data_IF_705618010854
#
_entry.id   IF_705618010854
#
_cell.length_a   1.000
_cell.length_b   1.000
_cell.length_c   1.000
_cell.angle_alpha   90.00
_cell.angle_beta   90.00
_cell.angle_gamma   90.00
#
_symmetry.space_group_name_H-M   'P 1'
#
loop_
_entity.id
_entity.type
_entity.pdbx_description
1 polymer ?
#
# COMPACT_ATOMS: atom_id res chain seq x y z
N UNK A 1 -22.64 -20.26 24.17
CA UNK A 1 -23.18 -20.64 23.15
C UNK A 1 -22.54 -20.62 21.79
N UNK A 2 -22.68 -22.09 21.47
CA UNK A 2 -22.55 -22.76 20.50
C UNK A 2 -23.58 -22.49 19.03
N UNK A 3 -23.04 -21.69 18.12
CA UNK A 3 -23.68 -21.60 16.68
C UNK A 3 -23.92 -23.02 15.92
N UNK A 4 -25.08 -23.25 15.44
CA UNK A 4 -24.62 -24.19 14.04
C UNK A 4 -23.48 -24.03 13.25
N UNK A 5 -22.74 -24.74 12.81
CA UNK A 5 -21.98 -24.53 11.68
C UNK A 5 -22.12 -25.58 10.57
N UNK A 6 -22.28 -24.44 9.13
CA UNK A 6 -23.33 -24.97 8.04
C UNK A 6 -22.06 -24.72 7.10
N UNK A 7 -22.13 -25.83 6.17
CA UNK A 7 -20.78 -25.45 5.23
C UNK A 7 -21.43 -24.24 3.66
N UNK A 8 -20.13 -23.76 3.78
CA UNK A 8 -20.42 -22.52 3.00
C UNK A 8 -20.98 -23.06 1.52
N UNK A 9 -20.56 -24.06 1.03
CA UNK A 9 -21.09 -24.34 -0.63
C UNK A 9 -22.81 -25.24 -0.17
N UNK A 10 -23.31 -25.25 1.08
CA UNK A 10 -24.88 -25.29 1.87
C UNK A 10 -25.57 -23.96 1.53
N UNK A 11 -24.77 -23.14 1.93
CA UNK A 11 -25.42 -21.37 2.19
C UNK A 11 -25.15 -20.72 0.68
N UNK A 12 -24.70 -21.01 0.02
CA UNK A 12 -24.63 -20.37 -1.51
C UNK A 12 -24.31 -21.33 -2.91
N UNK A 13 -24.65 -20.51 -3.63
CA UNK A 13 -23.72 -20.97 -4.86
C UNK A 13 -23.08 -20.68 -5.61
N UNK A 14 -21.78 -21.64 -6.39
CA UNK A 14 -20.80 -20.87 -6.36
C UNK A 14 -19.95 -20.68 -8.09
N UNK A 15 -20.55 -19.78 -8.55
CA UNK A 15 -20.05 -19.49 -10.06
C UNK A 15 -19.01 -19.25 -10.44
N UNK A 16 -18.40 -19.74 -11.07
CA UNK A 16 -16.86 -19.03 -11.79
C UNK A 16 -17.12 -18.16 -12.92
N UNK A 17 -15.94 -18.00 -13.31
CA UNK A 17 -15.78 -16.64 -14.82
C UNK A 17 -14.90 -17.54 -15.93
N UNK A 18 -14.31 -16.69 -16.66
CA UNK A 18 -13.51 -16.97 -17.63
C UNK A 18 -12.77 -15.97 -18.09
N UNK A 19 -11.59 -16.25 -19.27
CA UNK A 19 -10.94 -15.03 -19.61
C UNK A 19 -11.04 -15.11 -21.17
N UNK A 20 -11.95 -14.43 -21.71
CA UNK A 20 -12.11 -14.26 -23.57
C UNK A 20 -10.11 -14.30 -23.79
N UNK A 21 -10.57 -14.95 -24.85
CA UNK A 21 -8.82 -14.92 -25.92
C UNK A 21 -8.40 -13.53 -25.87
N UNK A 22 -7.18 -13.57 -25.47
CA UNK A 22 -6.72 -12.19 -25.52
C UNK A 22 -6.20 -11.45 -26.60
N UNK A 23 -5.24 -12.15 -27.60
CA UNK A 23 -5.29 -11.93 -28.66
C UNK A 23 -6.59 -11.61 -29.40
N UNK A 24 -7.83 -11.90 -29.52
CA UNK A 24 -8.71 -11.34 -29.87
C UNK A 24 -9.16 -10.14 -29.93
N UNK A 25 -8.89 -8.61 -30.45
CA UNK A 25 -9.06 -7.60 -29.65
C UNK A 25 -10.66 -6.95 -30.10
N UNK A 26 -11.45 -7.80 -30.84
CA UNK A 26 -12.74 -8.06 -30.74
C UNK A 26 -13.59 -7.92 -29.61
N UNK A 27 -12.76 -9.04 -28.39
CA UNK A 27 -13.42 -9.35 -27.14
C UNK A 27 -12.88 -8.42 -26.43
N UNK A 28 -12.36 -6.88 -26.38
CA UNK A 28 -11.73 -6.72 -25.10
C UNK A 28 -12.23 -5.18 -25.66
N UNK A 29 -11.76 -4.48 -24.33
CA UNK A 29 -12.77 -2.70 -24.54
C UNK A 29 -14.19 -2.60 -24.83
N UNK A 30 -15.08 -3.42 -24.50
CA UNK A 30 -16.20 -3.17 -24.54
C UNK A 30 -16.53 -2.50 -23.70
N UNK A 31 -18.68 -2.25 -23.33
CA UNK A 31 -19.09 -2.02 -22.36
C UNK A 31 -19.29 -2.69 -21.14
N UNK A 32 -18.94 -4.03 -21.30
CA UNK A 32 -19.11 -5.15 -19.99
C UNK A 32 -18.26 -5.01 -19.14
N UNK A 33 -18.02 -4.75 -17.87
CA UNK A 33 -16.93 -4.68 -16.83
C UNK A 33 -16.41 -6.31 -16.64
N UNK A 34 -15.27 -6.15 -16.56
CA UNK A 34 -14.23 -7.43 -16.41
C UNK A 34 -13.48 -7.50 -15.10
N UNK A 35 -13.98 -8.03 -14.23
CA UNK A 35 -12.70 -7.69 -13.45
C UNK A 35 -11.51 -9.38 -13.20
N UNK A 36 -10.65 -8.83 -12.55
CA UNK A 36 -9.78 -9.66 -12.45
C UNK A 36 -9.25 -9.71 -10.96
N UNK A 37 -7.68 -10.16 -10.27
CA UNK A 37 -7.61 -10.06 -9.41
C UNK A 37 -6.92 -8.51 -9.07
N UNK A 38 -6.74 -8.05 -9.91
CA UNK A 38 -6.01 -6.84 -9.95
C UNK A 38 -6.99 -5.92 -9.75
N UNK A 39 -8.57 -6.18 -9.32
CA UNK A 39 -9.43 -5.14 -9.10
C UNK A 39 -10.00 -5.22 -7.74
N UNK A 40 -9.67 -6.04 -6.92
CA UNK A 40 -8.97 -6.54 -5.45
C UNK A 40 -8.75 -5.56 -4.70
N UNK A 41 -8.41 -4.19 -4.83
CA UNK A 41 -7.75 -3.05 -4.12
C UNK A 41 -8.58 -2.73 -3.01
N UNK A 42 -9.83 -2.68 -2.94
CA UNK A 42 -10.96 -2.49 -2.15
C UNK A 42 -11.80 -3.96 -1.66
N UNK A 43 -12.67 -3.39 -0.74
CA UNK A 43 -13.72 -4.44 -0.33
C UNK A 43 -15.19 -4.16 -0.92
N UNK A 44 -14.93 -3.43 -2.15
CA UNK A 44 -15.85 -3.13 -3.04
C UNK A 44 -15.45 -3.32 -4.76
N UNK A 45 -16.08 -3.61 -5.62
CA UNK A 45 -15.49 -3.62 -7.21
C UNK A 45 -17.14 -2.82 -7.34
N UNK A 46 -16.59 -1.87 -7.64
CA UNK A 46 -17.15 -0.37 -7.93
C UNK A 46 -17.04 -0.21 -9.57
N UNK A 47 -15.85 -1.02 -10.29
CA UNK A 47 -15.16 -0.36 -11.17
C UNK A 47 -13.97 -1.23 -11.66
N UNK A 48 -13.65 -1.80 -13.44
CA UNK A 48 -12.68 -2.77 -13.60
C UNK A 48 -11.65 -1.49 -14.41
N UNK A 49 -10.66 -2.58 -14.18
CA UNK A 49 -9.35 -2.30 -14.86
C UNK A 49 -9.96 -2.40 -16.52
N UNK A 50 -10.35 -3.84 -16.77
CA UNK A 50 -10.34 -3.91 -18.14
C UNK A 50 -11.84 -4.07 -18.20
N UNK A 51 -12.37 -4.13 -19.62
CA UNK A 51 -13.72 -4.49 -20.08
C UNK A 51 -13.71 -5.28 -21.10
N UNK A 52 -15.20 -6.26 -21.60
CA UNK A 52 -15.48 -7.32 -22.63
C UNK A 52 -16.77 -6.64 -23.46
N UNK A 53 -16.22 -7.33 -25.12
CA UNK A 53 -17.56 -6.84 -25.63
C UNK A 53 -18.60 -7.96 -25.28
N UNK A 54 -19.80 -8.06 -26.15
CA UNK A 54 -21.09 -9.12 -25.71
C UNK A 54 -20.53 -10.15 -26.65
N UNK A 55 -19.63 -10.02 -27.58
CA UNK A 55 -18.73 -11.28 -28.41
C UNK A 55 -18.08 -11.51 -27.70
N UNK A 56 -17.19 -11.09 -26.95
CA UNK A 56 -16.03 -11.78 -25.96
C UNK A 56 -16.84 -12.51 -24.93
N UNK A 57 -17.87 -12.40 -24.24
CA UNK A 57 -18.44 -12.47 -23.33
C UNK A 57 -19.23 -13.74 -23.91
N UNK A 58 -19.55 -13.99 -24.82
CA UNK A 58 -20.49 -15.09 -26.08
C UNK A 58 -19.47 -16.05 -26.20
N UNK A 59 -18.38 -15.51 -25.98
CA UNK A 59 -17.39 -16.93 -26.79
C UNK A 59 -16.28 -17.29 -25.37
N UNK A 60 -16.74 -17.00 -24.67
CA UNK A 60 -15.64 -17.44 -23.41
C UNK A 60 -16.40 -17.74 -22.20
N UNK A 61 -15.83 -18.39 -21.24
CA UNK A 61 -16.45 -18.88 -20.23
C UNK A 61 -16.97 -18.57 -19.08
N UNK A 62 -16.68 -16.81 -19.24
CA UNK A 62 -16.99 -15.91 -18.44
C UNK A 62 -18.18 -15.73 -18.08
N UNK A 63 -18.88 -15.20 -17.28
CA UNK A 63 -20.28 -14.92 -16.33
C UNK A 63 -20.51 -13.85 -16.03
N UNK A 64 -21.47 -13.12 -15.78
CA UNK A 64 -22.21 -11.49 -15.68
C UNK A 64 -23.18 -12.21 -14.41
N UNK A 65 -22.10 -11.62 -13.27
CA UNK A 65 -22.69 -11.55 -11.88
C UNK A 65 -23.12 -10.32 -11.68
N UNK A 66 -24.54 -10.25 -11.38
CA UNK A 66 -25.20 -9.52 -10.96
C UNK A 66 -24.94 -8.34 -9.54
N UNK A 67 -25.25 -7.31 -9.26
CA UNK A 67 -24.48 -6.41 -8.74
C UNK A 67 -25.01 -6.85 -7.04
N UNK A 68 -24.08 -6.62 -6.09
CA UNK A 68 -24.78 -7.20 -4.34
C UNK A 68 -24.34 -8.70 -4.27
N UNK A 69 -23.41 -8.99 -4.96
CA UNK A 69 -22.60 -10.72 -4.54
C UNK A 69 -21.22 -10.85 -4.03
N UNK A 70 -20.95 -11.55 -3.08
CA UNK A 70 -19.70 -11.28 -2.87
C UNK A 70 -18.91 -12.52 -4.19
N UNK A 71 -17.51 -11.76 -3.73
CA UNK A 71 -16.67 -12.02 -5.06
C UNK A 71 -15.03 -12.56 -4.54
N UNK A 72 -14.63 -13.71 -4.53
CA UNK A 72 -13.54 -14.69 -3.64
C UNK A 72 -12.40 -14.82 -4.66
N UNK A 73 -11.07 -14.39 -5.06
CA UNK A 73 -9.83 -15.24 -5.58
C UNK A 73 -9.83 -16.23 -5.00
N UNK A 74 -9.74 -16.65 -6.10
CA UNK A 74 -8.78 -18.27 -5.33
C UNK A 74 -7.64 -18.96 -6.06
N UNK A 75 -6.97 -17.70 -6.81
CA UNK A 75 -5.88 -17.46 -6.89
C UNK A 75 -4.92 -15.85 -6.92
N UNK A 76 -3.84 -16.15 -6.84
CA UNK A 76 -2.87 -15.21 -6.96
C UNK A 76 -3.28 -14.22 -5.22
N UNK A 77 -4.65 -13.59 -4.87
CA UNK A 77 -5.31 -12.71 -4.16
C UNK A 77 -5.91 -13.31 -2.80
N UNK A 78 -5.26 -14.04 -2.91
CA UNK A 78 -6.17 -15.23 -1.47
C UNK A 78 -6.47 -14.35 -0.38
N UNK A 79 -7.35 -14.95 0.32
CA UNK A 79 -8.04 -14.04 1.10
C UNK A 79 -8.54 -12.67 1.79
N UNK A 80 -8.33 -12.25 0.45
CA UNK A 80 -9.05 -11.07 -0.44
C UNK A 80 -10.82 -11.39 -0.32
N UNK A 81 -11.53 -10.62 -0.29
CA UNK A 81 -12.96 -10.47 -0.59
C UNK A 81 -13.57 -9.22 -0.91
N UNK A 82 -14.80 -9.25 -1.80
CA UNK A 82 -15.10 -7.59 -2.55
C UNK A 82 -16.56 -8.13 -2.67
N UNK A 83 -17.31 -6.57 -2.32
CA UNK A 83 -19.25 -7.18 -2.98
C UNK A 83 -18.97 -6.16 -4.24
N UNK A 84 -19.28 -6.83 -5.68
CA UNK A 84 -19.74 -5.91 -6.58
C UNK A 84 -20.71 -5.64 -6.53
N UNK A 85 -20.44 -3.32 -6.29
CA UNK A 85 -21.59 -2.92 -6.51
C UNK A 85 -22.29 -2.62 -8.42
N UNK A 86 -21.54 -3.22 -8.94
CA UNK A 86 -22.52 -3.13 -10.43
C UNK A 86 -22.19 -4.25 -11.36
N UNK A 87 -23.09 -4.49 -12.05
CA UNK A 87 -22.48 -5.53 -12.41
C UNK A 87 -21.56 -5.88 -13.54
N UNK A 88 -21.21 -7.41 -13.15
CA UNK A 88 -19.76 -7.63 -13.65
C UNK A 88 -19.32 -8.93 -14.20
N UNK A 89 -18.29 -9.16 -15.12
CA UNK A 89 -18.09 -10.24 -15.71
C UNK A 89 -16.68 -10.60 -14.97
N UNK A 90 -16.25 -12.27 -14.86
CA UNK A 90 -15.36 -12.51 -13.96
C UNK A 90 -14.22 -13.37 -14.67
N UNK A 91 -13.35 -12.97 -14.09
CA UNK A 91 -12.46 -13.80 -14.50
C UNK A 91 -11.85 -15.58 -14.06
N UNK A 92 -11.52 -16.44 -14.00
CA UNK A 92 -11.50 -18.05 -14.42
C UNK A 92 -11.09 -18.18 -12.06
N UNK A 93 -10.17 -17.13 -12.15
CA UNK A 93 -9.27 -17.34 -10.98
C UNK A 93 -10.64 -16.31 -9.90
N UNK A 94 -11.40 -16.13 -10.28
CA UNK A 94 -12.35 -15.33 -8.66
C UNK A 94 -13.86 -16.16 -9.29
N UNK A 95 -14.51 -16.16 -8.29
CA UNK A 95 -15.27 -17.46 -7.64
C UNK A 95 -16.65 -15.85 -7.11
N UNK A 96 -17.87 -16.04 -7.78
CA UNK A 96 -18.92 -15.06 -6.70
C UNK A 96 -19.92 -16.75 -5.81
N UNK A 97 -19.99 -15.63 -4.67
CA UNK A 97 -20.80 -15.98 -4.03
C UNK A 97 -22.42 -15.93 -4.10
N UNK A 98 -23.46 -16.58 -4.45
CA UNK A 98 -24.60 -16.22 -4.67
C UNK A 98 -25.46 -16.93 -3.60
N UNK A 99 -25.83 -16.58 -2.59
CA UNK A 99 -26.67 -16.71 -1.12
C UNK A 99 -27.95 -17.47 -1.53
N UNK A 100 -27.77 -18.56 -1.20
CA UNK A 100 -29.27 -19.72 -1.58
C UNK A 100 -30.39 -18.64 -1.09
N UNK A 101 -30.52 -18.72 0.41
CA UNK A 101 -31.53 -18.48 1.25
C UNK A 101 -30.92 -17.05 1.75
N UNK A 102 -31.86 -15.95 1.76
CA UNK A 102 -31.25 -14.89 2.41
C UNK A 102 -32.50 -14.57 4.37
N UNK A 103 -33.04 -15.34 4.14
CA UNK A 103 -33.60 -15.71 5.94
C UNK A 103 -32.47 -16.69 6.32
N UNK A 104 -31.74 -17.38 5.80
CA UNK A 104 -30.78 -18.06 6.68
C UNK A 104 -29.33 -17.50 6.96
N UNK A 105 -29.33 -16.82 5.86
CA UNK A 105 -27.47 -16.36 6.10
C UNK A 105 -27.75 -14.65 5.36
N UNK A 106 -27.25 -13.61 6.63
CA UNK A 106 -27.01 -12.13 6.20
C UNK A 106 -26.00 -12.14 4.82
N UNK A 107 -25.61 -11.14 4.05
CA UNK A 107 -24.85 -11.01 2.91
C UNK A 107 -23.64 -10.36 3.62
N UNK A 108 -23.80 -9.10 4.59
CA UNK A 108 -22.60 -8.93 5.26
C UNK A 108 -22.01 -9.26 5.99
N UNK A 109 -22.68 -10.41 7.09
CA UNK A 109 -22.14 -11.36 7.95
C UNK A 109 -21.51 -12.24 7.37
N UNK A 110 -21.68 -12.35 6.71
CA UNK A 110 -21.35 -13.54 5.98
C UNK A 110 -19.75 -12.87 4.85
N UNK A 111 -20.17 -12.11 4.20
CA UNK A 111 -18.79 -11.18 4.08
C UNK A 111 -17.75 -10.92 4.89
N UNK A 112 -18.37 -10.28 6.42
CA UNK A 112 -17.39 -10.13 7.50
C UNK A 112 -16.82 -11.35 7.81
N UNK A 113 -17.50 -12.39 7.99
CA UNK A 113 -17.33 -13.98 8.30
C UNK A 113 -15.88 -14.25 7.43
N UNK A 114 -15.94 -14.32 6.02
CA UNK A 114 -14.90 -14.35 5.15
C UNK A 114 -13.36 -13.59 5.04
N UNK A 115 -13.97 -12.35 5.57
CA UNK A 115 -12.95 -11.43 5.84
C UNK A 115 -12.31 -11.74 6.92
N UNK A 116 -12.48 -12.09 8.58
CA UNK A 116 -11.68 -12.59 9.11
C UNK A 116 -10.79 -14.13 9.15
N UNK A 117 -11.83 -14.77 7.89
CA UNK A 117 -10.61 -16.00 7.55
C UNK A 117 -9.42 -15.47 6.59
N UNK A 118 -9.56 -14.19 6.30
CA UNK A 118 -8.60 -14.18 5.18
C UNK A 118 -7.14 -14.38 5.63
N UNK A 119 -6.56 -14.91 6.53
CA UNK A 119 -5.33 -15.63 6.94
C UNK A 119 -4.86 -17.12 6.61
N UNK A 120 -6.74 -17.84 7.28
CA UNK A 120 -6.69 -19.03 6.81
C UNK A 120 -6.44 -19.27 6.19
N UNK A 121 -7.60 -18.79 5.00
CA UNK A 121 -7.26 -18.72 3.30
C UNK A 121 -6.35 -18.61 2.49
N UNK A 122 -5.39 -18.01 2.81
CA UNK A 122 -3.85 -17.68 2.54
C UNK A 122 -2.87 -18.62 2.96
N UNK A 123 -2.95 -19.18 4.57
CA UNK A 123 -2.19 -20.06 4.38
C UNK A 123 -2.53 -21.60 4.01
N UNK A 124 -3.95 -21.81 3.50
CA UNK A 124 -4.25 -23.09 2.98
C UNK A 124 -4.06 -22.97 1.89
N UNK A 125 -3.53 -21.51 0.82
CA UNK A 125 -3.12 -21.98 -0.22
C UNK A 125 -1.67 -22.74 -1.15
N UNK A 126 -2.30 -23.83 -1.73
CA UNK A 126 -0.77 -24.80 -2.41
C UNK A 126 -0.76 -24.51 -3.86
N UNK A 127 0.57 -24.66 -3.58
CA UNK A 127 1.16 -24.20 -5.30
C UNK A 127 2.66 -23.28 -5.36
N UNK A 128 3.91 -23.77 -5.89
CA UNK A 128 4.38 -23.28 -6.18
C UNK A 128 5.21 -22.05 -6.28
N UNK A 129 4.75 -22.38 -8.21
CA UNK A 129 4.42 -20.56 -8.56
C UNK A 129 3.39 -19.58 -8.35
N UNK A 130 2.33 -20.54 -8.28
CA UNK A 130 0.99 -19.58 -7.86
C UNK A 130 -0.03 -20.27 -6.92
N UNK A 131 -0.03 -19.49 -5.59
CA UNK A 131 -0.66 -19.90 -4.47
C UNK A 131 -2.47 -19.90 -5.02
N UNK A 132 -2.74 -20.91 -4.68
CA UNK A 132 -4.47 -21.19 -5.08
C UNK A 132 -5.05 -21.95 -3.98
N UNK A 133 -6.35 -21.98 -4.10
CA UNK A 133 -7.32 -22.97 -3.27
C UNK A 133 -8.27 -23.57 -4.03
N UNK A 134 -8.79 -24.87 -3.52
CA UNK A 134 -9.30 -25.70 -4.68
C UNK A 134 -10.78 -25.12 -4.04
N UNK A 135 -12.22 -25.61 -5.31
CA UNK A 135 -13.59 -25.27 -4.85
C UNK A 135 -13.78 -26.43 -3.60
N UNK A 136 -13.24 -27.47 -3.66
CA UNK A 136 -13.93 -28.77 -2.19
C UNK A 136 -13.40 -27.54 -1.09
N UNK A 137 -12.37 -27.17 -0.76
CA UNK A 137 -12.04 -26.32 0.09
C UNK A 137 -12.83 -25.36 0.19
N UNK A 138 -12.90 -24.29 -0.48
CA UNK A 138 -13.77 -23.43 -0.68
C UNK A 138 -15.40 -23.95 0.24
N UNK A 139 -15.92 -24.69 -0.87
CA UNK A 139 -17.21 -25.25 0.11
C UNK A 139 -17.55 -25.97 1.20
N UNK A 140 -15.99 -26.19 1.32
CA UNK A 140 -16.36 -27.16 2.96
C UNK A 140 -16.06 -26.01 4.61
N UNK A 141 -16.03 -24.80 3.83
CA UNK A 141 -15.77 -23.94 5.07
C UNK A 141 -16.94 -23.93 5.72
N UNK A 142 -16.72 -24.01 7.20
CA UNK A 142 -17.76 -23.78 8.35
C UNK A 142 -17.96 -22.79 8.61
N UNK A 143 -19.32 -22.14 8.34
CA UNK A 143 -19.65 -20.97 8.95
C UNK A 143 -20.23 -20.98 10.28
N UNK A 144 -20.13 -20.08 11.05
CA UNK A 144 -20.46 -19.86 12.37
C UNK A 144 -22.53 -19.48 11.83
N UNK A 145 -23.92 -20.27 12.23
CA UNK A 145 -24.85 -19.55 11.46
C UNK A 145 -25.69 -19.12 12.69
N UNK A 146 -25.76 -17.87 13.29
CA UNK A 146 -26.18 -17.12 14.61
C UNK A 146 -27.87 -16.98 14.30
N UNK A 147 -28.79 -16.92 14.53
CA UNK A 147 -29.89 -16.03 14.02
C UNK A 147 -29.93 -14.68 13.62
N UNK A 148 -30.76 -14.54 12.81
CA UNK A 148 -30.72 -13.59 11.79
C UNK A 148 -30.42 -12.15 12.48
N UNK A 149 -31.35 -11.63 13.43
CA UNK A 149 -30.76 -10.80 14.62
C UNK A 149 -29.43 -10.65 14.91
N UNK A 150 -28.57 -11.20 15.35
CA UNK A 150 -27.60 -11.25 15.57
C UNK A 150 -26.51 -11.68 14.72
N UNK A 151 -26.74 -12.35 13.45
CA UNK A 151 -25.62 -12.02 12.35
C UNK A 151 -25.67 -10.24 11.61
N UNK A 152 -27.05 -9.73 11.50
CA UNK A 152 -27.29 -8.02 11.48
C UNK A 152 -26.78 -7.38 12.48
N UNK A 153 -26.51 -7.82 13.63
CA UNK A 153 -25.99 -7.16 14.34
C UNK A 153 -24.39 -6.99 14.59
N UNK A 154 -23.86 -8.00 14.19
CA UNK A 154 -22.86 -8.26 14.02
C UNK A 154 -22.21 -7.54 12.82
N UNK A 155 -22.71 -7.60 11.45
CA UNK A 155 -22.50 -7.00 10.54
C UNK A 155 -22.47 -6.02 10.65
N UNK A 156 -23.82 -4.80 11.70
CA UNK A 156 -23.80 -2.99 11.60
C UNK A 156 -22.63 -2.87 12.55
N UNK A 157 -21.99 -3.74 13.60
CA UNK A 157 -21.06 -3.53 14.33
C UNK A 157 -19.68 -3.17 13.30
N UNK A 158 -19.46 -4.44 12.86
CA UNK A 158 -18.24 -4.60 11.53
C UNK A 158 -18.12 -3.22 10.98
N UNK A 159 -19.45 -2.91 9.78
CA UNK A 159 -19.40 -2.43 8.97
C UNK A 159 -19.39 -1.30 9.42
N UNK A 160 -19.69 -0.44 10.09
CA UNK A 160 -19.76 1.00 11.14
C UNK A 160 -17.82 0.85 11.39
N UNK A 161 -17.40 0.02 12.06
CA UNK A 161 -15.86 0.25 12.41
C UNK A 161 -15.13 0.67 11.34
N UNK A 162 -15.65 -0.75 10.30
CA UNK A 162 -14.68 -0.59 8.99
C UNK A 162 -14.76 0.83 8.53
N UNK A 163 -16.14 1.35 8.33
CA UNK A 163 -15.97 2.83 8.09
C UNK A 163 -15.11 3.76 8.47
N UNK A 164 -15.78 3.90 9.92
CA UNK A 164 -14.42 4.43 10.66
C UNK A 164 -13.01 4.51 9.85
N UNK A 165 -12.47 3.38 10.04
CA UNK A 165 -11.01 2.88 9.97
C UNK A 165 -10.67 3.73 8.31
N UNK A 166 -11.46 3.34 7.23
CA UNK A 166 -11.43 3.28 5.62
C UNK A 166 -11.19 5.61 5.34
N UNK A 167 -12.59 5.96 6.75
CA UNK A 167 -12.63 7.63 6.74
C UNK A 167 -11.24 7.98 7.36
N UNK A 168 -10.56 7.53 8.09
CA UNK A 168 -9.01 8.34 8.69
C UNK A 168 -7.99 7.51 7.74
N UNK A 169 -8.06 6.62 7.14
CA UNK A 169 -7.43 6.34 5.83
C UNK A 169 -6.80 7.56 5.19
N UNK A 170 -8.30 7.73 4.64
CA UNK A 170 -8.72 9.26 3.99
C UNK A 170 -7.83 10.56 4.57
N UNK A 171 -8.56 10.37 5.45
CA UNK A 171 -8.08 11.47 6.42
C UNK A 171 -6.07 12.04 6.26
N UNK A 172 -5.54 10.80 6.36
CA UNK A 172 -4.26 10.46 6.65
C UNK A 172 -3.96 11.11 4.72
N UNK A 173 -4.53 10.61 3.76
CA UNK A 173 -3.93 10.99 2.47
C UNK A 173 -4.32 12.44 2.59
N UNK A 174 -5.17 13.18 2.82
CA UNK A 174 -5.31 14.49 3.15
C UNK A 174 -5.04 15.24 3.58
N UNK A 175 -3.89 14.80 4.43
CA UNK A 175 -3.23 15.50 5.33
C UNK A 175 -1.90 15.58 4.59
N UNK A 176 -1.52 14.80 3.97
CA UNK A 176 -0.42 14.25 3.05
C UNK A 176 -0.44 15.39 1.84
N UNK A 177 -1.25 15.33 1.26
CA UNK A 177 -1.67 16.42 0.58
C UNK A 177 -1.59 17.61 0.90
N UNK A 178 -2.31 18.10 2.37
CA UNK A 178 -2.12 19.31 2.69
C UNK A 178 -0.49 19.84 3.16
N UNK A 179 0.28 18.90 3.79
CA UNK A 179 1.96 19.29 4.08
C UNK A 179 2.20 19.72 2.37
N UNK A 180 2.03 18.52 1.29
CA UNK A 180 2.63 18.98 0.19
C UNK A 180 2.29 20.75 -0.66
N UNK A 181 1.25 20.66 -0.31
CA UNK A 181 0.19 22.03 -1.17
C UNK A 181 0.94 23.23 0.22
N UNK A 182 1.01 23.63 1.49
CA UNK A 182 1.41 24.19 2.22
C UNK A 182 2.59 24.56 2.16
N UNK A 183 3.75 23.25 2.01
CA UNK A 183 5.16 23.69 1.51
C UNK A 183 5.12 24.04 -0.05
N UNK A 184 4.37 23.57 -0.37
CA UNK A 184 4.63 24.52 -2.27
C UNK A 184 4.33 26.22 -2.38
N UNK A 185 2.84 26.53 -1.17
CA UNK A 185 2.71 27.34 -1.43
C UNK A 185 2.86 28.15 -0.36
N UNK A 186 3.61 27.88 0.58
CA UNK A 186 5.01 29.38 1.19
C UNK A 186 6.40 28.91 0.52
N UNK A 187 6.56 28.00 -0.13
CA UNK A 187 8.48 28.41 -0.71
C UNK A 187 7.93 28.86 -2.29
N UNK A 188 7.12 28.63 -3.04
CA UNK A 188 6.56 28.88 -4.14
C UNK A 188 7.48 28.02 -5.09
N UNK A 189 6.95 28.33 -6.07
CA UNK A 189 7.63 27.44 -7.67
C UNK A 189 9.05 27.25 -7.71
N UNK A 190 9.89 26.75 -7.71
CA UNK A 190 11.06 27.06 -7.27
C UNK A 190 11.74 27.37 -9.05
N UNK A 191 11.38 26.59 -9.82
CA UNK A 191 11.49 26.73 -11.72
C UNK A 191 11.26 28.88 -11.65
N UNK A 192 10.00 28.70 -11.21
CA UNK A 192 9.22 30.80 -11.27
C UNK A 192 9.99 31.41 -10.76
N UNK A 193 10.40 31.15 -9.02
CA UNK A 193 11.21 31.64 -8.14
C UNK A 193 10.23 32.82 -7.81
N UNK A 194 8.78 33.00 -7.55
CA UNK A 194 8.29 34.14 -7.55
C UNK A 194 8.63 34.96 -6.41
N UNK A 195 8.97 34.48 -5.37
CA UNK A 195 9.69 35.26 -3.98
C UNK A 195 10.94 35.96 -4.41
N UNK A 196 11.68 35.47 -5.37
CA UNK A 196 12.97 35.95 -5.71
C UNK A 196 14.04 35.85 -4.88
N UNK A 197 14.11 34.52 -4.32
CA UNK A 197 15.15 34.37 -3.41
C UNK A 197 16.33 33.70 -4.38
N UNK A 198 17.37 33.66 -3.54
CA UNK A 198 18.79 33.70 -4.02
C UNK A 198 18.77 32.17 -4.90
N UNK A 199 19.25 32.22 -5.53
CA UNK A 199 19.41 30.88 -6.58
C UNK A 199 20.99 30.09 -6.25
N UNK A 200 21.14 29.18 -5.67
CA UNK A 200 21.95 28.04 -5.85
C UNK A 200 21.81 26.92 -6.38
N UNK A 201 23.33 26.15 -6.71
CA UNK A 201 23.16 25.06 -7.44
C UNK A 201 22.73 23.80 -6.21
N UNK A 202 22.22 22.79 -6.23
CA UNK A 202 21.95 22.01 -5.25
C UNK A 202 22.77 21.04 -5.01
N UNK A 203 24.30 20.84 -5.27
CA UNK A 203 25.19 20.23 -4.68
C UNK A 203 25.99 21.12 -3.79
N UNK A 204 25.81 22.55 -3.88
CA UNK A 204 26.53 23.93 -3.03
C UNK A 204 25.63 23.72 -1.54
N UNK A 205 24.32 23.13 -1.49
CA UNK A 205 23.94 23.61 -0.41
C UNK A 205 23.61 22.46 0.13
N UNK A 206 23.68 20.97 -0.87
CA UNK A 206 23.52 19.81 -0.32
C UNK A 206 24.07 18.68 -0.57
N UNK A 207 24.85 17.80 0.37
CA UNK A 207 25.95 16.74 0.51
C UNK A 207 24.55 15.40 -0.09
N UNK A 208 24.84 15.09 -1.03
CA UNK A 208 24.68 13.73 -1.36
C UNK A 208 26.02 12.71 -0.79
N UNK A 209 25.57 11.75 -0.07
CA UNK A 209 26.66 10.23 0.19
C UNK A 209 25.81 8.86 0.23
N UNK A 210 26.55 8.51 -0.41
CA UNK A 210 25.86 6.78 -0.90
C UNK A 210 26.10 5.61 0.06
N UNK A 211 25.34 5.12 0.65
CA UNK A 211 25.53 4.08 1.63
C UNK A 211 27.04 3.32 1.46
N UNK A 212 27.26 1.83 2.01
CA UNK A 212 27.95 0.67 2.10
C UNK A 212 27.19 -0.22 2.18
N UNK A 213 27.92 -1.37 1.05
CA UNK A 213 27.40 -2.81 0.98
C UNK A 213 28.22 -3.68 2.33
N UNK A 214 28.14 -3.63 3.45
CA UNK A 214 29.37 -4.89 4.33
C UNK A 214 28.95 -6.56 3.43
N UNK A 215 30.06 -6.91 4.11
CA UNK A 215 29.84 -8.48 3.26
C UNK A 215 28.70 -9.71 4.09
N UNK A 216 27.91 -10.06 3.48
CA UNK A 216 27.17 -10.77 4.03
C UNK A 216 26.55 -12.28 5.15
N UNK A 217 28.24 -12.08 5.16
CA UNK A 217 28.92 -12.98 6.30
C UNK A 217 28.79 -12.47 7.64
N UNK A 218 28.41 -10.91 7.78
CA UNK A 218 28.28 -10.07 8.89
C UNK A 218 27.16 -9.96 9.14
N UNK A 219 26.48 -10.66 8.51
CA UNK A 219 24.79 -9.69 8.69
C UNK A 219 23.97 -10.91 9.62
N UNK A 220 23.61 -10.69 10.82
CA UNK A 220 22.53 -11.19 11.72
C UNK A 220 21.21 -10.45 11.44
N UNK A 221 20.15 -11.17 11.70
CA UNK A 221 18.87 -11.17 11.79
C UNK A 221 17.71 -10.71 12.90
N UNK A 222 18.41 -10.93 14.12
CA UNK A 222 18.25 -10.44 15.43
C UNK A 222 19.17 -9.08 15.64
N UNK A 223 18.09 -8.08 16.68
CA UNK A 223 19.27 -7.70 17.47
C UNK A 223 20.14 -8.01 18.45
N UNK A 224 21.02 -7.40 18.50
CA UNK A 224 22.06 -7.73 19.33
C UNK A 224 23.40 -7.03 19.91
N UNK A 225 23.53 -6.98 21.50
CA UNK A 225 24.52 -5.57 21.77
C UNK A 225 25.87 -5.96 20.96
N UNK A 226 26.58 -4.53 20.56
CA UNK A 226 27.42 -4.64 20.04
C UNK A 226 27.10 -4.51 18.34
N UNK A 227 25.87 -4.71 17.53
CA UNK A 227 25.49 -4.59 16.55
C UNK A 227 24.43 -3.46 16.00
N UNK A 228 24.50 -2.74 15.36
CA UNK A 228 23.78 -1.83 14.75
C UNK A 228 23.16 -2.23 13.40
N UNK A 229 22.01 -1.50 13.19
CA UNK A 229 21.30 -2.09 12.09
C UNK A 229 21.83 -1.73 10.70
N UNK A 230 21.78 -2.37 9.60
CA UNK A 230 21.80 -1.97 8.52
C UNK A 230 20.60 -1.81 7.72
N UNK A 231 20.30 -0.58 7.57
CA UNK A 231 19.08 0.06 7.16
C UNK A 231 19.19 -0.15 5.32
N UNK A 232 18.06 -1.01 4.78
CA UNK A 232 17.69 -0.89 3.86
C UNK A 232 16.10 -0.01 3.17
N UNK A 233 16.20 -0.26 1.52
CA UNK A 233 14.84 0.58 1.46
C UNK A 233 13.57 0.18 1.96
N UNK A 234 13.81 -1.56 1.93
CA UNK A 234 12.25 -1.92 2.33
C UNK A 234 11.87 -1.79 3.93
N UNK A 235 13.11 -1.26 4.82
CA UNK A 235 13.04 -1.33 5.76
C UNK A 235 11.86 0.00 6.62
N UNK A 236 12.22 0.82 5.51
CA UNK A 236 10.65 2.14 5.98
C UNK A 236 9.47 1.72 5.88
N UNK A 237 9.48 0.50 5.28
CA UNK A 237 7.77 -0.33 5.25
C UNK A 237 7.56 -1.28 6.62
N UNK A 238 8.45 -2.55 6.66
CA UNK A 238 8.36 -3.12 7.74
C UNK A 238 9.37 -3.81 8.65
N UNK A 239 9.64 -4.11 9.67
CA UNK A 239 10.96 -4.26 10.41
C UNK A 239 11.13 -5.70 10.24
N UNK A 240 10.24 -6.80 9.03
CA UNK A 240 10.16 -7.87 8.94
C UNK A 240 11.51 -8.98 8.62
N UNK A 241 12.23 -7.95 7.79
CA UNK A 241 13.69 -8.13 7.50
C UNK A 241 14.39 -7.42 8.16
N UNK A 242 14.36 -6.81 9.03
CA UNK A 242 15.38 -6.11 9.73
C UNK A 242 16.86 -6.92 9.93
N UNK A 243 17.97 -6.10 9.58
CA UNK A 243 18.90 -6.72 9.43
C UNK A 243 20.29 -6.18 10.35
N UNK A 244 21.02 -6.54 11.08
CA UNK A 244 22.20 -5.90 11.77
C UNK A 244 23.71 -6.23 11.25
N UNK A 245 24.23 -5.69 11.97
CA UNK A 245 25.67 -5.68 11.31
C UNK A 245 26.14 -5.10 12.75
N UNK A 246 27.68 -5.86 12.79
CA UNK A 246 29.06 -5.25 14.59
C UNK A 246 29.52 -4.01 13.76
N UNK A 247 28.84 -3.07 15.31
CA UNK A 247 29.11 -1.70 15.00
C UNK A 247 30.36 -1.10 14.34
N UNK A 248 31.07 -2.04 15.12
CA UNK A 248 32.76 -1.51 14.53
C UNK A 248 33.19 -1.66 12.93
N UNK A 249 31.94 -2.44 12.12
CA UNK A 249 32.31 -2.55 10.61
C UNK A 249 31.13 -1.52 9.92
N UNK A 250 30.51 -0.65 10.84
CA UNK A 250 29.50 0.20 10.42
C UNK A 250 30.37 1.57 9.87
N UNK A 251 30.81 2.07 8.64
CA UNK A 251 31.04 2.92 7.64
C UNK A 251 30.66 4.05 7.56
N UNK A 252 29.01 3.94 7.37
CA UNK A 252 27.80 4.63 6.79
C UNK A 252 27.09 4.80 7.84
N UNK A 253 26.36 5.86 8.74
CA UNK A 253 25.48 6.32 9.80
C UNK A 253 24.48 7.41 9.47
N UNK A 254 23.57 7.18 9.94
CA UNK A 254 22.60 8.08 9.96
C UNK A 254 21.17 8.06 11.23
N UNK A 255 20.95 9.52 11.30
CA UNK A 255 19.99 9.80 12.44
C UNK A 255 18.84 9.63 12.10
N UNK A 256 17.70 9.42 13.01
CA UNK A 256 16.29 9.73 12.70
C UNK A 256 15.16 10.76 11.57
N UNK A 257 16.00 11.81 11.99
CA UNK A 257 15.90 13.39 11.11
C UNK A 257 16.63 13.47 10.02
N UNK A 258 17.61 12.54 9.72
CA UNK A 258 18.38 12.70 8.54
C UNK A 258 17.21 12.15 7.24
N UNK A 259 17.87 12.96 6.49
CA UNK A 259 16.47 12.88 4.88
C UNK A 259 18.05 11.47 3.99
N UNK A 260 16.97 10.63 3.58
CA UNK A 260 17.64 9.32 3.04
C UNK A 260 16.38 9.47 1.51
N UNK A 261 17.22 8.41 0.32
CA UNK A 261 16.56 8.82 -0.55
C UNK A 261 17.35 7.56 -1.21
N UNK A 262 16.27 6.61 -1.96
CA UNK A 262 16.38 5.71 -2.13
C UNK A 262 17.18 5.67 -3.76
N UNK A 263 18.18 5.27 -4.39
CA UNK A 263 18.95 5.34 -5.40
C UNK A 263 18.08 4.30 -6.26
N UNK A 264 17.55 3.19 -6.10
CA UNK A 264 17.56 2.14 -6.79
C UNK A 264 16.11 1.72 -6.29
N UNK A 265 15.44 0.64 -7.67
CA UNK A 265 14.32 -0.41 -7.30
C UNK A 265 13.22 1.04 -7.71
N UNK A 266 12.07 -0.10 -8.03
CA UNK A 266 10.57 0.76 -7.90
C UNK A 266 9.61 1.02 -6.68
N UNK A 267 9.51 2.74 -6.62
CA UNK A 267 9.80 3.31 -7.39
C UNK A 267 11.35 4.50 -6.90
N UNK A 268 12.03 4.59 -7.84
CA UNK A 268 13.44 5.58 -7.31
C UNK A 268 13.00 6.51 -6.93
N UNK A 269 13.71 6.99 -6.20
CA UNK A 269 14.24 8.28 -5.81
C UNK A 269 13.24 8.81 -4.59
N UNK A 270 12.48 8.10 -3.66
CA UNK A 270 11.47 7.68 -2.81
C UNK A 270 12.60 8.71 -1.66
N UNK A 271 12.54 9.79 -1.17
CA UNK A 271 12.68 10.49 0.29
C UNK A 271 12.23 10.46 1.36
N UNK A 272 13.05 9.74 1.98
CA UNK A 272 12.70 9.26 3.50
C UNK A 272 13.44 9.34 4.73
N UNK A 273 12.81 9.12 5.89
CA UNK A 273 12.88 9.48 7.69
C UNK A 273 12.47 8.61 8.00
N UNK A 274 13.24 9.02 9.29
CA UNK A 274 12.74 8.30 10.70
C UNK A 274 12.77 7.33 10.96
N UNK A 275 13.86 6.53 10.43
CA UNK A 275 14.56 5.42 10.89
C UNK A 275 16.34 5.56 11.64
N UNK A 276 16.91 4.86 12.13
CA UNK A 276 18.67 5.19 12.57
C UNK A 276 19.57 4.22 12.22
N UNK A 277 20.73 4.47 11.81
CA UNK A 277 21.90 2.88 11.97
C UNK A 277 22.73 2.76 10.72
N UNK A 278 23.08 2.17 10.09
CA UNK A 278 24.14 2.50 9.01
C UNK A 278 22.72 1.88 7.72
N UNK A 279 23.38 2.41 6.59
CA UNK A 279 22.68 2.48 5.57
C UNK A 279 24.00 1.76 4.19
N UNK A 280 22.57 0.42 3.41
CA UNK A 280 23.41 0.00 2.28
C UNK A 280 23.21 0.98 1.32
N UNK A 281 24.11 0.41 -0.18
CA UNK A 281 24.62 1.14 -1.30
C UNK A 281 23.36 1.54 -1.91
N UNK A 282 21.66 0.88 -1.35
CA UNK A 282 20.54 1.18 -1.84
C UNK A 282 20.37 2.26 -1.37
N UNK A 283 20.53 2.68 -0.62
CA UNK A 283 20.86 4.25 0.35
C UNK A 283 21.53 5.29 0.10
N UNK A 284 21.02 6.62 0.18
CA UNK A 284 21.61 7.97 -0.05
C UNK A 284 21.15 8.73 0.84
N UNK A 285 22.23 9.39 1.13
CA UNK A 285 22.24 10.67 2.88
C UNK A 285 22.03 11.80 1.83
N UNK A 286 21.21 12.38 2.12
CA UNK A 286 21.42 14.14 1.89
C UNK A 286 21.73 14.74 3.29
N UNK A 287 22.48 15.43 3.44
CA UNK A 287 23.40 16.28 4.64
C UNK A 287 23.37 17.74 4.14
N UNK A 288 22.75 18.35 5.09
CA UNK A 288 22.59 19.81 4.88
C UNK A 288 24.20 20.33 4.78
N UNK A 289 24.18 20.90 3.35
CA UNK A 289 25.50 22.24 3.92
C UNK A 289 25.17 23.91 4.48
N UNK A 290 26.08 24.63 3.96
CA UNK A 290 25.23 26.04 4.73
C UNK A 290 24.37 26.33 4.35
N UNK A 291 23.74 26.91 5.19
CA UNK A 291 22.15 28.14 5.16
C UNK A 291 20.90 27.09 4.29
N UNK A 292 21.10 25.58 4.54
CA UNK A 292 19.62 24.83 4.44
C UNK A 292 19.57 24.13 6.08
N UNK A 293 18.24 24.17 5.96
CA UNK A 293 17.76 23.19 7.31
C UNK A 293 17.50 21.59 6.73
N UNK A 294 18.21 20.42 7.79
CA UNK A 294 18.22 19.13 7.28
C UNK A 294 16.36 18.75 7.18
N UNK A 295 15.27 19.92 7.84
CA UNK A 295 13.80 19.61 7.46
C UNK A 295 13.36 20.03 5.83
N UNK A 296 14.02 21.10 6.11
CA UNK A 296 13.34 21.85 4.58
C UNK A 296 13.65 21.14 3.52
N UNK A 297 15.17 19.95 3.15
CA UNK A 297 15.90 19.16 2.58
C UNK A 297 15.22 18.20 2.17
N UNK A 298 14.14 17.70 2.94
CA UNK A 298 12.88 16.39 3.07
C UNK A 298 12.26 16.74 2.21
N UNK A 299 11.17 18.18 2.75
CA UNK A 299 9.98 18.72 1.29
C UNK A 299 10.65 19.14 0.03
N UNK A 300 11.78 19.31 -0.06
CA UNK A 300 12.31 20.21 -1.51
C UNK A 300 12.59 19.21 -2.05
N UNK A 301 13.07 17.98 -1.80
CA UNK A 301 13.69 16.93 -2.26
C UNK A 301 11.93 16.11 -3.14
N UNK A 302 11.27 16.66 -2.68
CA UNK A 302 9.35 15.95 -3.18
C UNK A 302 8.86 16.74 -4.16
N UNK A 303 9.11 17.90 -3.84
CA UNK A 303 8.45 18.88 -5.42
C UNK A 303 8.86 18.18 -6.19
N UNK A 304 7.60 18.21 -7.53
CA UNK A 304 7.65 17.68 -8.60
C UNK A 304 8.62 18.01 -9.60
N UNK A 305 8.61 19.11 -9.79
CA UNK A 305 9.56 20.02 -10.41
C UNK A 305 11.19 19.74 -9.94
N UNK A 306 11.59 18.44 -9.16
CA UNK A 306 12.94 18.06 -8.79
C UNK A 306 13.00 16.44 -9.12
N UNK A 307 11.45 15.93 -8.38
CA UNK A 307 11.09 14.61 -8.24
C UNK A 307 11.18 13.77 -9.63
N UNK A 308 10.34 14.52 -10.32
CA UNK A 308 9.53 13.95 -11.85
C UNK A 308 10.87 13.94 -12.71
N UNK A 309 11.45 15.18 -12.80
CA UNK A 309 12.81 15.26 -13.51
C UNK A 309 14.19 13.94 -13.46
N UNK A 310 13.97 13.78 -11.54
CA UNK A 310 15.11 12.83 -11.65
C UNK A 310 15.03 11.37 -11.94
N UNK A 311 13.37 11.06 -11.56
CA UNK A 311 12.14 10.07 -11.89
C UNK A 311 12.50 9.25 -13.79
N UNK A 312 12.37 10.72 -14.35
CA UNK A 312 11.94 10.34 -15.36
C UNK A 312 13.31 10.03 -16.12
N UNK A 313 14.19 10.69 -15.88
CA UNK A 313 15.87 10.20 -16.27
C UNK A 313 16.52 9.28 -15.73
N UNK A 314 15.83 8.48 -14.44
CA UNK A 314 16.65 7.39 -13.94
C UNK A 314 15.99 6.11 -14.92
N UNK A 315 15.16 6.51 -15.62
CA UNK A 315 14.21 5.41 -16.57
C UNK A 315 14.86 5.27 -18.43
N UNK A 316 15.98 6.29 -18.67
CA UNK A 316 16.41 6.52 -19.58
C UNK A 316 17.80 5.97 -19.74
N UNK A 317 18.35 5.61 -18.68
CA UNK A 317 19.62 5.01 -18.67
C UNK A 317 19.83 3.77 -18.78
N UNK A 318 20.12 3.04 -19.98
CA UNK A 318 20.07 1.48 -20.41
C UNK A 318 21.06 0.59 -19.50
N UNK A 319 20.83 -0.33 -18.68
CA UNK A 319 21.59 -0.76 -17.92
C UNK A 319 21.47 -1.04 -16.74
N UNK A 320 21.14 0.69 -15.59
CA UNK A 320 21.70 0.89 -14.50
C UNK A 320 20.70 1.44 -13.78
N UNK A 321 19.40 1.14 -13.76
CA UNK A 321 18.15 1.98 -13.22
C UNK A 321 19.13 2.97 -12.04
N UNK A 322 19.04 4.19 -11.83
CA UNK A 322 19.44 4.77 -10.57
C UNK A 322 19.49 6.79 -11.05
N UNK A 323 19.48 6.78 -9.68
CA UNK A 323 19.44 8.26 -9.42
C UNK A 323 21.02 9.14 -9.66
N UNK A 324 20.63 9.49 -10.85
CA UNK A 324 21.91 10.47 -10.93
C UNK A 324 22.17 11.78 -10.39
N UNK A 325 23.74 11.36 -9.89
CA UNK A 325 24.46 12.44 -9.25
C UNK A 325 24.15 13.99 -9.90
N UNK A 326 24.83 13.52 -10.68
CA UNK A 326 25.36 15.13 -11.93
C UNK A 326 24.14 15.86 -11.92
N UNK A 327 23.10 15.34 -12.45
CA UNK A 327 21.78 15.67 -12.25
C UNK A 327 21.38 16.61 -11.45
N UNK A 328 21.37 15.70 -10.35
CA UNK A 328 20.70 16.04 -9.25
C UNK A 328 21.80 17.40 -8.45
N UNK A 329 22.83 17.46 -8.53
CA UNK A 329 23.72 18.44 -8.52
C UNK A 329 23.68 19.74 -8.66
N UNK A 330 23.24 20.08 -10.05
CA UNK A 330 23.12 20.69 -10.77
C UNK A 330 21.55 21.71 -11.09
N UNK A 331 20.73 21.23 -10.07
CA UNK A 331 19.24 21.73 -9.83
C UNK A 331 19.54 22.77 -9.37
N UNK A 332 19.07 23.70 -10.17
CA UNK A 332 18.94 25.64 -9.37
C UNK A 332 17.64 25.34 -8.27
N UNK A 333 18.31 26.12 -7.12
CA UNK A 333 17.60 25.78 -5.87
C UNK A 333 17.05 27.66 -5.43
N UNK A 334 16.30 28.18 -5.32
CA UNK A 334 15.55 29.83 -5.03
C UNK A 334 15.84 29.03 -3.43
N UNK A 335 16.76 29.77 -2.34
CA UNK A 335 16.95 29.08 -1.40
C UNK A 335 16.33 30.35 -0.35
N UNK A 336 15.47 30.02 0.53
CA UNK A 336 15.05 31.24 1.74
C UNK A 336 15.98 31.42 2.61
N UNK A 337 15.70 32.48 3.16
CA UNK A 337 16.44 33.09 4.68
C UNK A 337 16.03 31.86 5.49
N UNK A 338 16.96 31.37 6.53
CA UNK A 338 16.78 30.17 7.44
C UNK A 338 15.89 30.53 8.33
N UNK A 339 15.55 31.58 8.63
CA UNK A 339 14.03 31.72 9.72
C UNK A 339 12.76 32.15 9.00
N UNK A 340 12.88 32.09 7.40
CA UNK A 340 11.98 31.69 7.07
C UNK A 340 11.54 30.07 6.78
N UNK A 341 13.16 29.43 6.10
CA UNK A 341 12.89 27.84 6.51
C UNK A 341 12.13 27.34 7.91
N UNK A 342 12.46 28.22 8.50
CA UNK A 342 12.35 27.51 10.60
C UNK A 342 10.67 28.13 10.40
N UNK A 343 10.20 28.54 9.92
CA UNK A 343 8.63 29.37 10.04
C UNK A 343 8.00 28.14 8.95
N UNK A 344 8.79 27.87 7.96
CA UNK A 344 8.01 26.92 7.00
C UNK A 344 7.72 25.73 7.69
N UNK A 345 8.95 25.19 8.37
CA UNK A 345 9.16 23.68 9.15
C UNK A 345 7.99 23.79 10.28
N UNK A 346 8.12 25.30 10.89
CA UNK A 346 7.26 24.74 12.00
C UNK A 346 5.53 24.83 11.89
N UNK A 347 5.54 25.58 10.62
CA UNK A 347 4.05 25.21 10.47
C UNK A 347 3.59 23.84 9.89
N UNK A 348 4.25 22.96 9.26
CA UNK A 348 4.58 21.43 8.65
C UNK A 348 4.65 20.95 10.01
N UNK A 349 5.72 20.87 11.19
CA UNK A 349 5.31 20.23 12.01
C UNK A 349 3.90 20.30 13.25
N UNK A 350 3.36 21.32 13.38
CA UNK A 350 1.95 21.31 13.68
C UNK A 350 1.15 20.48 12.60
N UNK A 351 1.06 20.25 11.23
CA UNK A 351 0.38 19.25 10.76
C UNK A 351 0.44 17.70 10.88
N UNK A 352 2.15 17.66 10.82
CA UNK A 352 2.38 16.39 10.69
C UNK A 352 2.24 15.79 12.17
N UNK A 353 2.24 16.52 13.89
CA UNK A 353 1.76 16.07 14.71
C UNK A 353 0.13 15.62 14.46
N UNK A 354 -0.52 16.28 13.95
CA UNK A 354 -2.11 15.92 14.03
C UNK A 354 -1.90 14.82 13.04
N UNK A 355 -1.12 14.22 11.96
CA UNK A 355 -0.78 13.25 11.18
C UNK A 355 -0.50 12.42 12.40
N UNK A 356 -0.01 12.13 12.78
CA UNK A 356 0.90 11.17 13.97
C UNK A 356 -0.29 10.78 14.76
N UNK A 357 -0.82 11.77 15.75
CA UNK A 357 -1.86 11.20 16.15
C UNK A 357 -3.19 10.43 15.75
N UNK A 358 -3.21 10.75 14.59
CA UNK A 358 -4.19 9.85 13.65
C UNK A 358 -3.95 8.66 13.30
N UNK A 359 -2.64 8.34 12.83
CA UNK A 359 -2.31 7.45 12.60
C UNK A 359 -1.93 6.21 13.86
N UNK A 360 -1.46 6.42 14.61
CA UNK A 360 -1.66 6.12 16.39
C UNK A 360 -3.23 5.88 16.60
N UNK A 361 -3.91 6.48 16.62
CA UNK A 361 -5.38 6.13 16.92
C UNK A 361 -6.32 5.64 15.55
N UNK A 362 -5.28 5.32 14.51
CA UNK A 362 -6.14 4.25 13.30
C UNK A 362 -5.74 2.93 13.74
N UNK A 363 -4.22 2.90 13.77
CA UNK A 363 -3.47 1.63 14.02
C UNK A 363 -4.09 0.73 15.48
N UNK A 364 -4.55 1.83 16.74
CA UNK A 364 -5.26 0.89 17.51
C UNK A 364 -6.20 0.42 17.11
N UNK A 365 -7.29 1.09 16.81
CA UNK A 365 -8.85 0.66 15.93
C UNK A 365 -8.70 -0.37 15.17
N UNK A 366 -7.48 -0.50 14.58
CA UNK A 366 -7.48 -1.20 12.98
C UNK A 366 -6.98 -2.86 14.44
N UNK A 367 -6.11 -2.83 15.30
CA UNK A 367 -6.14 -3.70 16.07
C UNK A 367 -7.36 -4.29 16.76
N UNK A 368 -7.54 -3.31 17.80
CA UNK A 368 -9.42 -3.65 18.04
C UNK A 368 -10.21 -4.38 17.21
N UNK A 369 -10.21 -3.76 16.34
CA UNK A 369 -11.43 -4.28 15.24
C UNK A 369 -11.12 -5.86 15.00
N UNK A 370 -9.29 -5.88 14.80
CA UNK A 370 -9.27 -7.48 14.52
C UNK A 370 -9.44 -8.59 15.33
N UNK A 371 -9.58 -7.85 16.26
CA UNK A 371 -9.68 -8.67 18.10
C UNK A 371 -11.17 -8.74 18.36
N UNK A 372 -11.61 -7.62 17.95
CA UNK A 372 -13.34 -7.64 17.77
C UNK A 372 -13.88 -9.09 17.02
N UNK A 373 -13.63 -8.68 15.85
CA UNK A 373 -13.98 -9.58 14.64
C UNK A 373 -13.67 -11.08 14.90
N UNK A 374 -12.94 -11.28 15.62
CA UNK A 374 -12.08 -12.51 15.66
C UNK A 374 -13.47 -12.93 17.06
N UNK A 375 -13.33 -12.62 17.87
CA UNK A 375 -14.33 -13.08 19.58
C UNK A 375 -15.84 -12.85 18.99
N UNK A 376 -16.09 -12.39 17.81
CA UNK A 376 -17.93 -12.10 17.03
C UNK A 376 -17.99 -13.02 16.08
N UNK A 377 -16.72 -13.85 15.81
CA UNK A 377 -16.76 -14.57 14.72
C UNK A 377 -16.09 -15.94 14.46
N UNK A 378 -15.33 -15.94 15.72
CA UNK A 378 -14.78 -17.27 16.30
C UNK A 378 -15.24 -18.37 17.08
N UNK A 379 -16.52 -19.29 17.07
CA UNK A 379 -16.60 -19.80 18.28
C UNK A 379 -16.70 -21.37 18.25
#
# INVERSE_FOLDING_TARGET
>A
VSWQMISLGDLVDIKGGGTPEKSNSEYWNGEIPWASVKDFKKNTIDSTIDSITHLGLKNSATNIIAAGNILIPTRMALGKVAINTIDVAINQDIKALLIKDHDVIDREYLFGWLQSQSGFIENEGKGATVKGITLPFLRGLKVPVPPMKEQKRIATILGRVNTVIRKRKKVIELINTLIRSTFSTMYGNPIKNPKKWPVHLMGDIIEFKGGNQPPKSDFIFEAQQGYIRLVQIRDFKSDKYATYIPQEKAKRIFEVDDVMIARYGPPVFQILRGLSGSYNVALMKASPKENIRKGFIFYLLQLPEYHDVVVKNSERTAGQTGVNLELLNNFNVPLPPLYYQDEILARLAKIEKIKEKIEISSNYLETQFLSLQKRLMDF
#
